data_IF_846241967803
#
_entry.id   IF_846241967803
#
_cell.length_a   1.000
_cell.length_b   1.000
_cell.length_c   1.000
_cell.angle_alpha   90.00
_cell.angle_beta   90.00
_cell.angle_gamma   90.00
#
_symmetry.space_group_name_H-M   'P 1'
#
loop_
_entity.id
_entity.type
_entity.pdbx_description
1 polymer ?
#
# COMPACT_ATOMS: atom_id res chain seq x y z
N UNK A 1 13.44 14.10 -24.88
CA UNK A 1 13.64 13.87 -24.09
C UNK A 1 12.50 12.75 -24.30
N UNK A 2 12.99 11.42 -24.61
CA UNK A 2 11.78 10.71 -24.86
C UNK A 2 11.90 9.29 -22.93
N UNK A 3 10.92 9.36 -22.79
CA UNK A 3 10.77 8.70 -21.21
C UNK A 3 10.59 7.59 -21.56
N UNK A 4 11.46 6.50 -20.78
CA UNK A 4 11.47 5.63 -20.69
C UNK A 4 10.54 4.35 -20.72
N UNK A 5 9.71 3.79 -21.91
CA UNK A 5 8.74 2.93 -21.58
C UNK A 5 9.33 1.83 -21.33
N UNK A 6 9.23 1.12 -19.95
CA UNK A 6 9.28 -0.07 -19.35
C UNK A 6 7.85 -1.43 -20.00
N UNK A 7 7.69 -1.46 -21.33
CA UNK A 7 7.00 -2.28 -22.02
C UNK A 7 7.63 -3.75 -21.45
N UNK A 8 6.21 -4.33 -21.56
CA UNK A 8 7.01 -6.29 -21.57
C UNK A 8 7.49 -6.44 -20.42
N UNK A 9 7.97 -8.21 -20.78
CA UNK A 9 8.72 -8.68 -19.37
C UNK A 9 10.09 -8.10 -19.11
N UNK A 10 10.66 -8.08 -20.51
CA UNK A 10 12.05 -6.86 -20.61
C UNK A 10 11.91 -5.74 -19.53
N UNK A 11 10.98 -4.81 -19.93
CA UNK A 11 10.74 -4.01 -18.74
C UNK A 11 10.42 -4.12 -17.26
N UNK A 12 9.66 -4.94 -16.88
CA UNK A 12 9.35 -5.51 -15.66
C UNK A 12 10.60 -5.89 -15.22
N UNK A 13 11.43 -6.87 -15.66
CA UNK A 13 12.62 -7.18 -15.34
C UNK A 13 13.77 -6.18 -15.14
N UNK A 14 13.39 -4.94 -15.87
CA UNK A 14 14.35 -3.81 -15.52
C UNK A 14 13.96 -3.10 -14.47
N UNK A 15 12.62 -2.95 -14.01
CA UNK A 15 12.35 -2.47 -12.60
C UNK A 15 13.17 -3.25 -11.28
N UNK A 16 12.74 -4.83 -11.97
CA UNK A 16 12.82 -5.74 -10.75
C UNK A 16 14.41 -5.49 -10.36
N UNK A 17 15.11 -5.16 -11.49
CA UNK A 17 17.14 -5.51 -11.50
C UNK A 17 17.29 -4.56 -10.10
N UNK A 18 16.14 -3.46 -9.71
CA UNK A 18 17.21 -2.13 -8.62
C UNK A 18 16.61 -2.37 -7.70
N UNK A 19 17.54 -2.96 -7.15
CA UNK A 19 17.64 -2.93 -5.14
C UNK A 19 17.34 -1.55 -4.39
N UNK A 20 16.32 -1.16 -4.06
CA UNK A 20 15.77 0.59 -3.67
C UNK A 20 15.81 0.70 -2.24
N UNK A 21 16.73 0.16 -1.77
CA UNK A 21 16.50 0.52 -0.01
C UNK A 21 15.46 2.27 0.15
N UNK A 22 15.00 2.61 1.28
CA UNK A 22 14.35 3.65 1.55
C UNK A 22 15.51 4.85 1.63
N UNK A 23 15.16 5.80 1.24
CA UNK A 23 16.27 6.74 1.50
C UNK A 23 17.81 6.96 0.73
N UNK A 24 17.72 5.35 -0.17
CA UNK A 24 19.19 5.58 -0.74
C UNK A 24 19.29 6.30 -2.10
N UNK A 25 21.02 6.33 -2.40
CA UNK A 25 21.42 7.04 -3.98
C UNK A 25 20.38 6.12 -4.91
N UNK A 26 20.36 4.59 -4.99
CA UNK A 26 19.76 3.84 -5.67
C UNK A 26 18.37 4.63 -5.93
N UNK A 27 17.92 4.33 -4.69
CA UNK A 27 16.00 4.68 -4.53
C UNK A 27 15.98 5.67 -5.76
N UNK A 28 16.62 7.07 -4.97
CA UNK A 28 16.64 8.38 -5.60
C UNK A 28 16.87 8.41 -7.45
N UNK A 29 18.29 7.42 -7.94
CA UNK A 29 18.40 7.03 -9.04
C UNK A 29 17.39 6.67 -10.02
N UNK A 30 16.75 5.56 -9.38
CA UNK A 30 15.87 4.99 -9.84
C UNK A 30 14.61 5.82 -10.14
N UNK A 31 14.08 6.76 -9.41
CA UNK A 31 13.05 7.88 -9.60
C UNK A 31 12.88 8.76 -10.68
N UNK A 32 14.50 9.23 -10.79
CA UNK A 32 15.44 10.58 -11.49
C UNK A 32 14.80 9.62 -13.07
N UNK A 33 15.13 8.24 -13.48
CA UNK A 33 15.28 7.54 -14.20
C UNK A 33 13.63 6.86 -15.12
N UNK A 34 12.96 6.78 -14.14
CA UNK A 34 11.26 5.99 -14.35
C UNK A 34 10.64 7.29 -14.28
N UNK A 35 10.68 7.36 -12.95
CA UNK A 35 9.51 8.74 -12.68
C UNK A 35 9.51 10.21 -13.11
N UNK A 36 10.64 10.88 -12.68
CA UNK A 36 10.65 12.44 -13.22
C UNK A 36 10.99 12.49 -14.34
N UNK A 37 11.20 11.50 -15.46
CA UNK A 37 11.01 11.74 -16.97
C UNK A 37 9.62 11.80 -17.25
N UNK A 38 8.62 11.61 -16.69
CA UNK A 38 7.37 11.60 -17.15
C UNK A 38 6.56 12.63 -17.16
N UNK A 39 6.20 13.46 -18.11
CA UNK A 39 5.73 15.17 -18.26
C UNK A 39 4.61 14.92 -17.18
N UNK A 40 4.75 15.57 -16.40
CA UNK A 40 3.80 16.38 -15.69
C UNK A 40 4.17 15.45 -13.76
N UNK A 41 4.75 14.95 -13.69
CA UNK A 41 5.40 13.74 -12.89
C UNK A 41 5.59 15.06 -11.68
N UNK A 42 5.01 15.29 -11.11
CA UNK A 42 5.76 16.49 -9.62
C UNK A 42 6.53 15.44 -8.71
N UNK A 43 7.32 16.25 -7.44
CA UNK A 43 7.81 15.53 -6.08
C UNK A 43 6.91 16.79 -5.21
N UNK A 44 6.52 16.18 -4.22
CA UNK A 44 6.35 16.44 -3.00
C UNK A 44 7.46 16.63 -1.75
N UNK A 45 7.24 17.84 -0.77
CA UNK A 45 8.52 17.71 0.24
C UNK A 45 8.93 17.01 0.94
N UNK A 46 8.33 15.64 1.01
CA UNK A 46 8.73 14.46 1.15
C UNK A 46 9.63 13.31 0.01
N UNK A 47 9.13 13.52 -1.01
CA UNK A 47 9.61 12.90 -2.59
C UNK A 47 8.82 11.57 -2.81
N UNK A 48 7.50 11.92 -2.39
CA UNK A 48 6.81 11.12 -3.43
C UNK A 48 6.05 11.66 -4.91
N UNK A 49 6.08 11.02 -5.70
CA UNK A 49 5.74 11.31 -7.04
C UNK A 49 4.24 11.16 -7.77
N UNK A 50 4.23 12.32 -8.00
CA UNK A 50 2.51 12.35 -7.90
C UNK A 50 2.30 12.85 -9.80
N UNK A 51 1.71 12.26 -10.08
CA UNK A 51 0.84 12.71 -11.73
C UNK A 51 -0.61 12.45 -11.67
N UNK A 52 -1.41 13.58 -12.32
CA UNK A 52 -2.55 13.55 -12.58
C UNK A 52 -2.73 12.93 -13.81
N UNK A 53 -3.87 12.13 -14.70
CA UNK A 53 -4.15 12.16 -16.10
C UNK A 53 -5.70 12.20 -15.67
N UNK A 54 -6.51 12.68 -16.84
CA UNK A 54 -7.29 12.99 -17.40
C UNK A 54 -8.16 14.47 -16.25
N UNK A 55 -9.50 14.48 -16.40
CA UNK A 55 -10.28 15.76 -16.05
C UNK A 55 -10.95 15.72 -14.37
N UNK A 56 -9.95 15.62 -13.36
CA UNK A 56 -10.72 15.61 -12.30
C UNK A 56 -10.95 13.92 -11.83
N UNK A 57 -10.17 13.04 -11.80
CA UNK A 57 -10.40 12.01 -11.64
C UNK A 57 -10.57 11.78 -10.39
N UNK A 58 -11.38 10.69 -9.80
CA UNK A 58 -11.82 10.20 -8.73
C UNK A 58 -10.95 8.38 -8.61
N UNK A 59 -10.81 8.22 -9.09
CA UNK A 59 -9.21 6.81 -8.38
C UNK A 59 -8.67 7.42 -8.31
N UNK A 60 -7.38 7.36 -7.28
CA UNK A 60 -6.07 7.14 -6.69
C UNK A 60 -5.44 5.67 -7.32
N UNK A 61 -4.41 5.34 -7.70
CA UNK A 61 -3.28 4.51 -8.22
C UNK A 61 -2.28 4.57 -7.50
N UNK A 62 -1.80 3.33 -6.24
CA UNK A 62 -0.59 3.69 -5.70
C UNK A 62 -0.04 2.42 -5.79
N UNK A 63 1.69 2.62 -5.85
CA UNK A 63 2.77 1.92 -5.58
C UNK A 63 3.56 2.30 -4.46
N UNK A 64 4.67 1.77 -3.64
CA UNK A 64 5.77 1.99 -2.96
C UNK A 64 6.99 1.78 -3.73
N UNK A 65 7.96 2.69 -3.59
CA UNK A 65 9.22 2.88 -4.60
C UNK A 65 10.19 2.38 -3.79
N UNK A 66 10.29 1.96 -2.72
CA UNK A 66 11.42 1.51 -1.88
C UNK A 66 11.54 -0.01 -2.03
N UNK A 67 12.16 -0.72 -1.85
CA UNK A 67 12.36 -2.26 -1.24
C UNK A 67 12.93 -2.16 0.50
N UNK A 68 12.70 -3.42 0.84
CA UNK A 68 13.54 -3.68 1.97
C UNK A 68 14.55 -4.32 1.86
N UNK A 69 15.37 -4.24 0.69
CA UNK A 69 16.97 -4.94 0.62
C UNK A 69 17.84 -3.90 1.31
N UNK A 70 19.05 -4.32 2.14
CA UNK A 70 19.71 -4.07 2.87
C UNK A 70 20.81 -3.35 2.37
N UNK A 71 20.88 -3.27 1.29
CA UNK A 71 22.00 -2.26 0.04
C UNK A 71 21.76 -2.23 -0.97
N UNK A 72 21.71 -1.21 -2.10
CA UNK A 72 20.89 -0.72 -3.09
C UNK A 72 22.12 -1.23 -3.80
N UNK A 73 21.59 -1.15 -5.29
CA UNK A 73 22.29 -1.84 -6.54
C UNK A 73 21.43 -2.38 -7.62
N UNK A 74 21.85 -2.68 -8.36
CA UNK A 74 22.00 -3.96 -9.23
C UNK A 74 21.65 -4.96 -9.08
N UNK A 75 21.10 -6.01 -9.21
CA UNK A 75 20.65 -7.61 -9.07
C UNK A 75 20.22 -8.17 -10.40
N UNK A 76 20.82 -9.46 -10.48
CA UNK A 76 20.48 -10.42 -11.53
C UNK A 76 19.01 -11.00 -11.31
N UNK A 77 18.29 -10.79 -12.12
CA UNK A 77 16.79 -11.51 -12.25
C UNK A 77 16.63 -12.21 -13.15
N UNK A 78 16.29 -13.30 -12.92
CA UNK A 78 15.79 -14.36 -14.14
C UNK A 78 14.34 -14.51 -14.22
N UNK A 79 13.88 -15.49 -15.27
CA UNK A 79 12.48 -15.71 -15.90
C UNK A 79 12.88 -17.37 -15.40
N UNK A 80 12.55 -18.32 -15.07
CA UNK A 80 12.32 -19.68 -15.25
C UNK A 80 11.10 -20.07 -16.42
N UNK A 81 10.86 -21.25 -16.56
CA UNK A 81 10.12 -21.78 -17.74
C UNK A 81 8.62 -21.85 -17.02
N UNK A 82 8.60 -21.35 -15.91
CA UNK A 82 7.21 -21.48 -15.42
C UNK A 82 6.38 -19.96 -15.27
N UNK A 83 7.56 -18.98 -16.13
CA UNK A 83 7.15 -17.74 -15.90
C UNK A 83 7.28 -17.21 -14.23
N UNK A 84 8.27 -17.98 -13.89
CA UNK A 84 8.53 -16.74 -12.13
C UNK A 84 9.60 -16.31 -12.34
N UNK A 85 9.43 -15.17 -12.29
CA UNK A 85 10.68 -14.13 -11.80
C UNK A 85 11.30 -14.18 -10.12
N UNK A 86 12.47 -14.22 -9.94
CA UNK A 86 13.59 -14.53 -9.02
C UNK A 86 14.30 -13.96 -8.77
N UNK A 87 15.49 -13.82 -8.15
CA UNK A 87 17.10 -13.47 -7.91
C UNK A 87 17.89 -14.46 -8.46
N UNK A 88 18.71 -14.09 -9.26
CA UNK A 88 19.60 -15.41 -9.90
C UNK A 88 20.29 -15.73 -8.51
N UNK A 89 20.98 -14.77 -8.11
CA UNK A 89 21.87 -15.38 -7.16
C UNK A 89 21.71 -14.39 -5.44
N UNK A 90 20.70 -14.68 -5.16
CA UNK A 90 19.91 -14.39 -3.95
C UNK A 90 20.58 -14.56 -2.71
N UNK A 91 20.94 -13.63 -1.38
CA UNK A 91 21.22 -13.66 -0.63
C UNK A 91 20.27 -12.80 0.67
N UNK A 92 21.11 -13.71 2.22
CA UNK A 92 20.35 -12.64 3.05
C UNK A 92 20.67 -11.27 3.08
N UNK A 93 19.80 -10.15 3.40
CA UNK A 93 19.25 -8.98 3.30
C UNK A 93 19.51 -8.57 1.45
N UNK A 94 19.06 -9.08 0.76
CA UNK A 94 18.46 -9.18 -1.10
C UNK A 94 16.81 -9.36 -0.70
N UNK A 95 16.30 -8.45 -1.60
CA UNK A 95 14.94 -9.19 -2.10
C UNK A 95 15.11 -9.11 -3.73
N UNK A 96 14.00 -9.43 -4.37
CA UNK A 96 13.59 -8.94 -5.56
C UNK A 96 12.96 -8.21 -5.85
N UNK A 97 12.35 -8.07 -4.76
CA UNK A 97 11.74 -5.87 -5.05
C UNK A 97 10.09 -6.12 -5.97
N UNK A 98 9.73 -7.16 -6.10
CA UNK A 98 8.25 -7.21 -6.72
C UNK A 98 7.48 -6.52 -5.95
N UNK A 99 7.54 -6.49 -4.56
CA UNK A 99 7.34 -5.99 -3.41
C UNK A 99 7.88 -4.54 -3.73
N UNK A 100 7.33 -3.42 -3.89
CA UNK A 100 6.61 -3.06 -4.77
C UNK A 100 7.01 -2.40 -5.84
N UNK A 101 7.92 -3.39 -6.68
CA UNK A 101 8.22 -2.98 -8.36
C UNK A 101 6.95 -3.78 -9.56
N UNK A 102 6.45 -4.73 -9.10
CA UNK A 102 5.34 -4.54 -9.83
C UNK A 102 3.88 -4.24 -10.03
N UNK A 103 3.88 -3.52 -8.71
CA UNK A 103 2.84 -2.32 -8.66
C UNK A 103 3.52 -0.76 -9.43
N UNK A 104 4.64 -0.96 -9.26
CA UNK A 104 5.63 0.51 -10.06
C UNK A 104 5.34 -0.15 -11.95
N UNK A 105 5.44 -1.45 -11.96
CA UNK A 105 5.59 -1.57 -13.66
C UNK A 105 4.22 -1.64 -14.33
N UNK A 106 2.85 -1.88 -13.01
CA UNK A 106 1.51 -1.85 -14.10
C UNK A 106 1.18 -0.21 -13.72
N UNK A 107 1.56 0.62 -13.04
CA UNK A 107 1.12 1.96 -12.78
C UNK A 107 1.75 2.80 -13.97
N UNK A 108 3.41 2.65 -14.49
CA UNK A 108 3.80 2.82 -15.20
C UNK A 108 3.17 2.66 -17.25
N UNK A 109 3.15 1.28 -17.02
CA UNK A 109 2.37 0.98 -18.68
C UNK A 109 0.73 1.82 -18.09
N UNK A 110 0.19 1.91 -17.00
CA UNK A 110 -1.32 2.86 -17.40
C UNK A 110 -0.73 3.95 -17.65
N UNK A 111 0.01 4.82 -16.97
CA UNK A 111 0.36 5.94 -17.24
C UNK A 111 0.91 6.19 -19.03
N UNK A 112 1.73 5.05 -19.88
CA UNK A 112 2.03 5.21 -21.09
C UNK A 112 0.74 4.73 -21.70
N UNK A 113 -0.55 4.23 -21.69
CA UNK A 113 -2.03 3.87 -22.02
C UNK A 113 -2.57 5.26 -21.63
N UNK A 114 -2.20 6.47 -20.92
CA UNK A 114 -3.29 7.41 -20.74
C UNK A 114 -4.24 7.27 -19.47
N UNK A 115 -4.45 6.14 -18.93
CA UNK A 115 -5.38 5.50 -18.10
C UNK A 115 -5.47 6.72 -17.08
N UNK A 116 -7.19 7.26 -16.90
CA UNK A 116 -7.45 8.37 -15.88
C UNK A 116 -7.29 8.20 -14.30
N UNK A 117 -6.32 8.89 -13.96
CA UNK A 117 -6.23 8.43 -12.58
C UNK A 117 -5.56 9.90 -11.63
N UNK A 118 -5.14 9.50 -10.60
CA UNK A 118 -3.83 10.09 -9.72
C UNK A 118 -2.98 9.06 -9.66
N UNK A 119 -1.94 8.98 -9.82
CA UNK A 119 -1.19 8.25 -10.11
C UNK A 119 0.08 8.82 -8.71
N UNK A 120 0.25 7.72 -7.35
CA UNK A 120 0.75 8.01 -6.34
C UNK A 120 2.17 6.81 -5.97
N UNK A 121 3.31 7.34 -6.71
CA UNK A 121 4.35 6.76 -5.81
C UNK A 121 4.78 6.54 -4.84
N UNK A 122 4.16 6.08 -3.48
CA UNK A 122 5.14 6.38 -1.90
C UNK A 122 6.68 6.19 -1.90
N UNK A 123 7.11 7.30 -1.15
CA UNK A 123 8.40 6.56 -0.33
C UNK A 123 8.12 6.26 0.86
N UNK A 124 9.15 5.17 1.46
CA UNK A 124 9.30 5.14 2.47
C UNK A 124 8.13 3.69 3.10
N UNK A 125 7.46 3.51 2.81
CA UNK A 125 6.32 1.99 3.04
C UNK A 125 6.99 1.32 3.93
N UNK A 126 8.32 0.76 3.54
CA UNK A 126 8.77 -0.46 3.76
C UNK A 126 9.55 0.03 5.14
N UNK A 127 9.34 1.44 5.79
CA UNK A 127 9.81 1.83 7.16
C UNK A 127 8.55 2.72 7.51
N UNK A 128 7.52 1.88 7.56
CA UNK A 128 6.29 2.56 8.27
C UNK A 128 5.51 3.62 7.65
N UNK A 129 5.62 3.63 6.16
CA UNK A 129 4.46 4.24 5.33
C UNK A 129 4.58 6.16 5.62
N UNK A 130 5.72 5.91 5.50
CA UNK A 130 6.53 7.43 5.88
C UNK A 130 6.01 8.31 4.78
N UNK A 131 5.88 7.80 3.73
CA UNK A 131 5.58 8.84 2.38
C UNK A 131 4.48 9.25 2.66
N UNK A 132 3.29 8.26 2.29
CA UNK A 132 1.58 8.34 2.93
C UNK A 132 0.97 8.86 3.92
N UNK A 133 1.93 8.69 5.31
CA UNK A 133 1.70 9.80 6.08
C UNK A 133 2.13 10.91 6.30
N UNK A 134 2.92 11.37 5.31
CA UNK A 134 3.33 12.31 5.14
C UNK A 134 2.10 13.44 4.38
N UNK A 135 1.88 12.73 3.34
CA UNK A 135 1.12 13.29 2.32
C UNK A 135 -0.84 13.78 3.35
N UNK A 136 -0.97 12.29 4.00
CA UNK A 136 -2.42 12.66 4.34
C UNK A 136 -1.98 13.37 5.82
N UNK A 137 -0.90 14.14 6.46
CA UNK A 137 -1.10 15.56 7.43
C UNK A 137 -0.55 16.34 6.64
N UNK A 138 0.11 16.68 6.03
CA UNK A 138 0.75 17.63 5.50
C UNK A 138 -0.13 18.03 3.93
N UNK A 139 -0.58 17.40 2.98
CA UNK A 139 -1.26 17.90 1.82
C UNK A 139 -2.75 16.98 1.71
N UNK A 140 -3.44 17.01 2.57
CA UNK A 140 -4.69 16.10 2.51
C UNK A 140 -5.90 16.67 1.66
N UNK A 141 -5.26 18.01 1.20
CA UNK A 141 -6.09 18.31 0.08
C UNK A 141 -5.96 17.98 -1.54
N UNK A 142 -4.61 16.54 -1.23
CA UNK A 142 -4.51 15.77 -2.70
C UNK A 142 -5.51 14.85 -2.80
N UNK A 143 -6.36 14.79 -1.79
CA UNK A 143 -7.22 13.35 -1.85
C UNK A 143 -8.55 13.77 -1.54
N UNK A 144 -9.05 14.93 -1.51
CA UNK A 144 -10.55 15.60 -1.46
C UNK A 144 -11.06 15.11 -2.26
N UNK A 145 -11.16 15.09 -3.42
CA UNK A 145 -11.86 14.54 -4.08
C UNK A 145 -11.58 12.82 -5.03
N UNK A 146 -10.91 12.03 -4.35
CA UNK A 146 -10.33 11.19 -4.57
C UNK A 146 -11.53 9.87 -3.52
N UNK A 147 -12.75 9.46 -4.77
CA UNK A 147 -13.43 7.86 -3.38
C UNK A 147 -13.02 7.06 -3.48
N UNK A 148 -11.80 6.57 -4.27
CA UNK A 148 -11.41 5.07 -4.22
C UNK A 148 -9.61 5.15 -4.48
N UNK A 149 -8.55 4.76 -3.66
CA UNK A 149 -7.55 4.61 -3.42
C UNK A 149 -7.41 3.09 -3.85
N UNK A 150 -6.56 2.55 -4.56
CA UNK A 150 -6.45 1.17 -4.83
C UNK A 150 -4.94 1.15 -5.11
N UNK A 151 -4.07 0.97 -4.10
CA UNK A 151 -2.73 -0.15 -4.11
C UNK A 151 -2.69 -1.25 -4.77
N UNK A 152 -1.15 -1.52 -5.79
CA UNK A 152 -0.80 -2.52 -6.40
C UNK A 152 0.16 -3.35 -5.20
N UNK A 153 -0.13 -3.90 -4.80
CA UNK A 153 0.93 -3.91 -2.85
C UNK A 153 0.55 -4.59 -2.41
N UNK A 154 -0.10 -6.21 -3.30
CA UNK A 154 -0.61 -7.22 -2.37
C UNK A 154 -0.04 -8.56 -2.93
N UNK A 155 0.41 -9.30 -1.56
CA UNK A 155 0.91 -10.63 -2.11
C UNK A 155 0.06 -11.47 -2.47
N UNK A 156 -0.23 -12.81 -3.48
CA UNK A 156 -1.07 -13.57 -3.90
C UNK A 156 -1.32 -12.81 -5.32
N UNK A 157 -2.76 -13.38 -5.82
CA UNK A 157 -3.31 -13.57 -7.00
C UNK A 157 -4.62 -13.29 -7.19
N UNK A 158 -5.43 -12.62 -5.68
CA UNK A 158 -6.58 -13.05 -5.97
C UNK A 158 -7.44 -12.32 -4.96
N UNK A 159 -6.44 -11.27 -3.98
CA UNK A 159 -7.29 -11.07 -3.15
C UNK A 159 -7.76 -9.01 -3.24
N UNK A 160 -8.53 -9.11 -2.98
CA UNK A 160 -9.34 -7.32 -3.28
C UNK A 160 -9.86 -6.89 -1.71
N UNK A 161 -8.48 -6.21 -0.47
CA UNK A 161 -8.20 -6.11 0.33
C UNK A 161 -9.67 -5.31 0.79
N UNK A 162 -10.32 -5.52 2.20
CA UNK A 162 -11.55 -5.21 2.62
C UNK A 162 -11.05 -4.32 3.89
N UNK A 163 -10.11 -4.91 4.72
CA UNK A 163 -9.44 -4.63 6.45
C UNK A 163 -7.85 -4.29 6.13
N UNK A 164 -7.45 -3.49 6.45
CA UNK A 164 -6.25 -3.12 6.68
C UNK A 164 -6.18 -3.20 8.36
N UNK A 165 -4.89 -3.87 8.39
CA UNK A 165 -4.80 -3.62 10.14
C UNK A 165 -5.78 -3.80 10.72
N UNK A 166 -6.65 -2.83 11.51
CA UNK A 166 -7.41 -2.99 12.68
C UNK A 166 -8.76 -2.87 12.64
N UNK A 167 -8.99 -2.04 11.18
CA UNK A 167 -10.45 -1.41 10.53
C UNK A 167 -10.58 -2.23 9.26
N UNK A 168 -11.79 -1.65 8.74
CA UNK A 168 -12.30 -1.63 7.56
C UNK A 168 -11.90 -0.27 6.76
N UNK A 169 -11.04 -0.81 6.02
CA UNK A 169 -10.54 0.44 4.75
C UNK A 169 -11.43 0.40 3.35
N UNK A 170 -12.04 -0.14 3.39
CA UNK A 170 -13.04 -1.08 1.79
C UNK A 170 -14.32 -1.62 1.74
N UNK A 171 -15.48 -1.47 1.64
CA UNK A 171 -16.85 -1.89 1.48
C UNK A 171 -16.32 -3.19 0.58
N UNK A 172 -17.16 -4.56 1.38
CA UNK A 172 -17.38 -5.37 0.60
C UNK A 172 -17.76 -5.50 -0.78
N UNK A 173 -19.15 -4.04 -0.86
CA UNK A 173 -19.73 -4.21 -2.01
C UNK A 173 -18.41 -3.55 -3.08
N UNK A 174 -17.51 -2.56 -2.86
CA UNK A 174 -16.72 -2.56 -3.62
C UNK A 174 -15.63 -3.10 -4.11
N UNK A 175 -14.91 -4.18 -2.99
CA UNK A 175 -14.23 -4.90 -3.11
C UNK A 175 -15.05 -6.04 -3.95
N UNK A 176 -16.26 -6.64 -3.96
CA UNK A 176 -16.70 -7.33 -4.54
C UNK A 176 -17.14 -6.75 -6.20
N UNK A 177 -16.90 -5.86 -6.68
CA UNK A 177 -17.66 -5.37 -7.61
C UNK A 177 -16.16 -5.14 -8.48
N UNK A 178 -14.98 -4.38 -7.98
CA UNK A 178 -13.61 -4.84 -8.56
C UNK A 178 -12.98 -6.21 -8.98
N UNK A 179 -13.12 -7.01 -7.98
CA UNK A 179 -13.12 -8.44 -8.14
C UNK A 179 -13.85 -9.12 -9.62
N UNK A 180 -15.25 -8.84 -9.58
CA UNK A 180 -15.95 -9.20 -10.82
C UNK A 180 -15.68 -8.42 -11.70
N UNK A 181 -15.32 -7.19 -11.97
CA UNK A 181 -14.78 -6.40 -13.37
C UNK A 181 -13.13 -7.39 -13.96
N UNK A 182 -12.40 -7.72 -12.87
CA UNK A 182 -11.29 -8.26 -13.13
C UNK A 182 -11.56 -9.61 -13.61
N UNK A 183 -12.24 -10.28 -13.21
CA UNK A 183 -12.45 -11.43 -13.55
C UNK A 183 -13.46 -11.95 -14.81
N UNK A 184 -13.86 -11.14 -14.81
CA UNK A 184 -14.79 -10.96 -16.23
C UNK A 184 -13.77 -10.18 -17.67
N UNK A 185 -12.83 -9.68 -17.22
CA UNK A 185 -11.97 -9.25 -18.24
C UNK A 185 -10.86 -10.55 -18.34
N UNK A 186 -10.61 -11.63 -17.49
CA UNK A 186 -9.98 -12.59 -17.85
C UNK A 186 -10.18 -14.04 -17.06
N UNK A 187 -10.70 -14.94 -17.94
CA UNK A 187 -11.45 -16.03 -17.19
C UNK A 187 -10.16 -16.72 -16.03
N UNK A 188 -8.81 -16.93 -15.93
CA UNK A 188 -8.13 -17.04 -15.28
C UNK A 188 -8.36 -16.68 -13.59
N UNK A 189 -8.56 -15.49 -13.89
CA UNK A 189 -8.82 -14.91 -12.40
C UNK A 189 -9.39 -15.57 -11.31
N UNK A 190 -9.38 -15.43 -10.28
CA UNK A 190 -9.87 -15.63 -8.92
C UNK A 190 -10.23 -14.95 -7.98
N UNK A 191 -10.09 -13.05 -8.51
CA UNK A 191 -10.13 -12.35 -7.56
C UNK A 191 -10.92 -12.09 -6.52
N UNK A 192 -11.29 -12.11 -5.13
CA UNK A 192 -12.39 -11.63 -4.31
C UNK A 192 -11.95 -10.63 -2.73
N UNK A 193 -13.00 -10.31 -2.59
CA UNK A 193 -13.36 -9.90 -1.33
C UNK A 193 -11.70 -10.49 -0.41
N UNK A 194 -11.14 -9.77 0.55
CA UNK A 194 -10.35 -10.54 1.48
C UNK A 194 -10.38 -9.49 2.93
N UNK A 195 -10.06 -10.02 4.45
CA UNK A 195 -10.24 -9.29 4.94
C UNK A 195 -8.45 -9.31 5.88
N UNK A 196 -8.06 -9.60 5.63
CA UNK A 196 -6.53 -9.91 6.25
C UNK A 196 -5.83 -9.35 6.06
N UNK A 197 -5.90 -7.93 5.15
CA UNK A 197 -4.80 -7.11 5.23
C UNK A 197 -4.14 -6.74 6.11
N UNK A 198 -2.70 -6.09 5.78
CA UNK A 198 -1.74 -5.50 6.85
C UNK A 198 -2.01 -4.52 6.83
N UNK A 199 -1.53 -3.45 7.43
CA UNK A 199 -1.04 -1.57 7.35
C UNK A 199 -0.25 -1.77 5.73
N UNK A 200 -0.76 -0.57 5.08
CA UNK A 200 -0.16 -0.40 3.73
C UNK A 200 -0.75 1.36 3.50
N UNK A 201 0.18 1.93 2.51
CA UNK A 201 -0.05 3.34 2.46
C UNK A 201 -1.40 3.69 1.89
N UNK A 202 -2.20 2.81 1.75
CA UNK A 202 -3.76 3.15 1.67
C UNK A 202 -3.99 3.26 2.93
N UNK A 203 -3.98 2.33 3.76
CA UNK A 203 -4.54 2.74 5.26
C UNK A 203 -4.60 4.05 5.82
N UNK A 204 -3.38 4.96 5.41
CA UNK A 204 -3.28 6.44 5.64
C UNK A 204 -4.12 7.30 5.37
N UNK A 205 -4.81 7.00 4.25
CA UNK A 205 -5.78 7.92 3.99
C UNK A 205 -7.48 7.14 4.10
N UNK A 206 -7.84 6.02 5.10
CA UNK A 206 -8.97 5.43 5.11
C UNK A 206 -10.23 6.85 6.12
N UNK A 207 -9.51 6.91 6.60
CA UNK A 207 -10.14 8.15 7.10
C UNK A 207 -10.43 9.61 6.53
N UNK A 208 -9.94 9.46 5.12
CA UNK A 208 -10.21 10.72 4.09
C UNK A 208 -11.20 10.18 2.76
N UNK A 209 -10.33 9.02 2.14
CA UNK A 209 -10.65 8.35 0.60
C UNK A 209 -12.01 6.90 1.33
N UNK A 210 -13.51 7.38 0.69
CA UNK A 210 -13.92 6.38 1.55
C UNK A 210 -13.66 4.90 0.99
N UNK A 211 -13.25 4.20 0.03
CA UNK A 211 -12.88 3.31 -0.19
C UNK A 211 -11.01 3.14 -0.63
N UNK A 212 -10.36 2.31 0.57
CA UNK A 212 -8.93 2.43 0.24
C UNK A 212 -8.90 0.56 0.22
N UNK A 213 -8.25 0.16 -0.74
CA UNK A 213 -8.07 -1.15 -0.96
C UNK A 213 -6.87 -1.53 -1.28
N UNK A 214 -6.12 -2.75 -1.32
CA UNK A 214 -4.86 -2.81 -1.84
C UNK A 214 -5.12 -4.57 -2.82
N UNK A 215 -4.57 -4.52 -3.84
CA UNK A 215 -4.52 -5.56 -4.60
C UNK A 215 -3.53 -6.51 -5.14
N UNK A 216 -4.16 -8.22 -4.92
CA UNK A 216 -2.73 -9.03 -5.18
C UNK A 216 -2.08 -8.47 -6.37
N UNK A 217 -0.99 -8.53 -6.65
CA UNK A 217 -0.50 -8.38 -7.92
C UNK A 217 0.53 -9.67 -8.43
N UNK A 218 0.66 -10.43 -7.56
CA UNK A 218 1.34 -11.70 -7.82
C UNK A 218 2.75 -12.11 -7.57
N UNK A 219 3.32 -11.52 -6.37
CA UNK A 219 4.49 -11.89 -5.75
C UNK A 219 3.77 -12.84 -4.80
N UNK A 220 5.39 -13.37 -4.22
CA UNK A 220 5.01 -14.24 -2.72
C UNK A 220 6.27 -13.99 -2.76
N UNK A 221 6.30 -14.40 -0.89
CA UNK A 221 7.44 -14.97 0.15
C UNK A 221 8.56 -13.33 -0.02
N UNK A 222 7.85 -12.48 -0.17
CA UNK A 222 8.70 -10.90 0.28
C UNK A 222 9.14 -10.24 1.29
N UNK A 223 9.58 -9.95 1.13
CA UNK A 223 11.23 -9.23 2.15
C UNK A 223 11.98 -10.53 2.43
N UNK A 224 12.65 -11.30 1.44
CA UNK A 224 13.51 -12.32 1.60
C UNK A 224 13.85 -12.47 -0.01
N UNK A 225 15.36 -13.00 0.24
CA UNK A 225 15.96 -13.29 -1.16
C UNK A 225 15.34 -14.45 -2.09
N UNK A 226 13.91 -15.02 -1.30
CA UNK A 226 13.54 -15.77 -2.28
C UNK A 226 11.93 -15.65 -2.42
N UNK A 227 11.72 -14.53 -2.52
CA UNK A 227 10.77 -13.34 -2.84
C UNK A 227 10.55 -13.96 -4.47
N UNK A 228 9.28 -14.29 -5.15
CA UNK A 228 8.95 -14.20 -6.83
C UNK A 228 8.25 -13.65 -7.04
N UNK A 229 7.76 -13.66 -8.35
CA UNK A 229 6.32 -12.71 -8.84
C UNK A 229 6.46 -13.61 -10.19
N UNK A 230 4.80 -13.96 -10.28
CA UNK A 230 4.21 -14.54 -10.85
C UNK A 230 3.98 -13.56 -12.91
N UNK A 231 4.83 -13.58 -13.38
CA UNK A 231 4.88 -13.12 -14.53
C UNK A 231 3.47 -12.83 -15.63
N UNK A 232 3.59 -13.99 -15.73
CA UNK A 232 2.09 -14.21 -16.22
C UNK A 232 0.85 -14.23 -15.79
N UNK A 233 0.97 -13.90 -14.42
CA UNK A 233 -0.25 -13.24 -13.37
C UNK A 233 0.25 -11.51 -13.97
N UNK A 234 1.14 -10.74 -13.52
CA UNK A 234 1.46 -10.04 -13.56
C UNK A 234 0.92 -9.14 -15.00
N UNK A 235 1.26 -9.61 -16.16
CA UNK A 235 0.91 -9.22 -17.33
C UNK A 235 -0.52 -9.26 -17.54
N UNK A 236 -1.24 -10.36 -17.25
CA UNK A 236 -2.20 -10.40 -17.33
C UNK A 236 -3.33 -9.56 -16.39
N UNK A 237 -2.89 -8.99 -15.37
CA UNK A 237 -3.42 -8.33 -14.37
C UNK A 237 -3.20 -6.58 -15.39
N UNK A 238 -1.98 -6.48 -15.83
CA UNK A 238 -1.92 -5.20 -16.60
C UNK A 238 -2.56 -5.00 -17.65
N UNK A 239 -3.07 -6.44 -18.64
CA UNK A 239 -4.09 -6.05 -19.50
C UNK A 239 -5.71 -6.34 -18.83
N UNK A 240 -5.94 -6.27 -17.72
CA UNK A 240 -6.99 -6.45 -17.43
C UNK A 240 -7.12 -4.43 -17.19
N UNK A 241 -6.23 -3.89 -16.47
CA UNK A 241 -6.45 -2.80 -15.86
C UNK A 241 -6.34 -1.54 -17.11
N UNK A 242 -5.94 -1.51 -18.24
CA UNK A 242 -5.51 -1.18 -18.89
C UNK A 242 -7.09 -1.32 -19.91
N UNK A 243 -7.47 -2.18 -19.53
CA UNK A 243 -9.66 -2.33 -20.17
C UNK A 243 -10.58 -2.13 -19.00
N UNK A 244 -10.17 -1.90 -17.57
CA UNK A 244 -11.27 -1.66 -16.90
C UNK A 244 -11.72 -0.24 -16.78
N UNK A 245 -13.16 -0.28 -16.68
CA UNK A 245 -13.90 1.21 -16.25
C UNK A 245 -13.78 1.05 -15.22
N UNK A 246 -13.47 1.91 -14.43
CA UNK A 246 -12.99 2.33 -13.06
C UNK A 246 -14.08 3.39 -12.58
N UNK A 247 -15.47 4.61 -13.28
CA UNK A 247 -15.84 4.86 -13.45
C UNK A 247 -17.52 3.74 -13.31
N UNK A 248 -17.38 2.29 -13.04
CA UNK A 248 -18.71 1.33 -12.46
C UNK A 248 -17.83 1.06 -11.36
N UNK A 249 -17.23 1.12 -10.88
CA UNK A 249 -17.04 1.15 -9.22
C UNK A 249 -17.94 1.70 -8.15
N UNK A 250 -18.34 0.61 -7.09
CA UNK A 250 -19.34 0.67 -6.53
C UNK A 250 -18.54 1.36 -5.09
N UNK A 251 -19.18 2.90 -4.54
CA UNK A 251 -18.42 3.25 -3.54
C UNK A 251 -19.58 3.66 -2.58
N UNK A 252 -19.12 3.33 -1.21
CA UNK A 252 -20.41 2.65 -0.55
C UNK A 252 -19.79 3.14 0.83
N UNK A 253 -18.85 2.59 1.27
CA UNK A 253 -18.00 2.96 2.71
C UNK A 253 -18.05 4.75 2.46
N UNK A 254 -18.47 5.09 4.22
CA UNK A 254 -18.94 6.41 4.84
C UNK A 254 -17.48 6.22 5.63
N UNK A 255 -16.03 6.95 5.09
CA UNK A 255 -14.91 7.64 5.80
C UNK A 255 -15.11 7.81 7.35
N UNK A 256 -16.14 8.87 7.42
CA UNK A 256 -16.29 9.68 8.65
C UNK A 256 -17.28 8.54 9.51
N UNK A 257 -17.55 7.53 9.46
CA UNK A 257 -18.37 6.70 10.51
C UNK A 257 -17.23 5.65 10.96
N UNK A 258 -17.46 5.40 12.00
CA UNK A 258 -16.44 4.22 12.85
C UNK A 258 -17.26 3.10 13.07
N UNK A 259 -16.38 2.34 12.03
CA UNK A 259 -17.08 0.67 12.15
C UNK A 259 -17.16 0.57 13.10
N UNK A 260 -18.22 -0.30 13.43
CA UNK A 260 -18.34 -1.17 14.82
C UNK A 260 -17.92 -3.00 15.11
N UNK A 261 -17.30 -2.90 13.60
CA UNK A 261 -16.30 -3.99 13.77
C UNK A 261 -15.23 -4.42 14.64
N UNK A 262 -15.10 -3.41 15.62
CA UNK A 262 -14.22 -3.29 16.39
C UNK A 262 -14.36 -3.65 17.86
N UNK A 263 -16.02 -4.10 17.58
CA UNK A 263 -16.26 -4.91 19.32
C UNK A 263 -16.65 -5.96 19.37
N UNK A 264 -16.23 -6.48 18.37
CA UNK A 264 -16.43 -8.35 18.38
C UNK A 264 -15.29 -8.82 18.88
N UNK A 265 -14.43 -8.39 19.28
CA UNK A 265 -13.02 -8.56 19.55
C UNK A 265 -12.58 -8.19 21.11
N UNK A 266 -13.17 -7.43 21.87
CA UNK A 266 -13.65 -6.99 23.25
C UNK A 266 -13.50 -7.78 24.29
N UNK A 267 -14.37 -8.51 24.06
CA UNK A 267 -14.60 -9.70 24.72
C UNK A 267 -13.44 -10.95 25.18
N UNK A 268 -12.83 -10.73 23.38
CA UNK A 268 -11.26 -11.83 23.78
C UNK A 268 -10.22 -11.08 24.19
N UNK A 269 -10.24 -9.92 23.77
CA UNK A 269 -8.98 -8.82 24.09
C UNK A 269 -8.74 -9.09 25.58
N UNK A 270 -9.86 -8.78 26.44
CA UNK A 270 -9.80 -8.46 27.88
C UNK A 270 -9.31 -10.30 28.61
N UNK A 271 -8.92 -11.21 27.69
CA UNK A 271 -8.15 -12.20 28.06
C UNK A 271 -6.83 -12.42 27.75
N UNK A 272 -6.90 -11.70 26.89
CA UNK A 272 -5.26 -11.90 26.40
C UNK A 272 -4.22 -10.30 26.53
N UNK A 273 -5.05 -9.24 26.62
CA UNK A 273 -4.74 -8.46 27.15
C UNK A 273 -3.66 -8.28 28.33
N UNK A 274 -4.61 -8.90 29.42
CA UNK A 274 -3.64 -9.42 30.59
C UNK A 274 -2.06 -9.59 30.28
N UNK A 275 -2.25 -11.12 29.53
CA UNK A 275 -1.20 -11.42 29.24
C UNK A 275 0.13 -10.77 28.26
N UNK A 276 -0.45 -9.75 27.25
CA UNK A 276 0.29 -8.84 26.43
C UNK A 276 0.70 -7.59 27.62
N UNK A 277 -0.25 -6.60 27.99
CA UNK A 277 0.45 -6.03 29.42
C UNK A 277 1.45 -6.54 30.38
N UNK A 278 1.17 -7.65 30.94
CA UNK A 278 2.50 -8.30 31.88
C UNK A 278 3.87 -8.55 31.16
N UNK A 279 3.92 -8.44 30.08
CA UNK A 279 4.74 -8.91 28.83
C UNK A 279 5.28 -7.76 28.38
N UNK A 280 4.56 -6.62 28.08
CA UNK A 280 4.98 -5.09 28.06
C UNK A 280 5.59 -4.54 29.31
N UNK A 281 5.04 -4.56 30.56
CA UNK A 281 5.40 -4.52 31.41
C UNK A 281 6.61 -4.98 32.19
N UNK A 282 7.02 -5.74 32.01
CA UNK A 282 8.33 -7.10 31.82
C UNK A 282 9.21 -6.79 31.14
N UNK A 283 9.14 -6.17 29.87
CA UNK A 283 9.35 -5.92 28.62
C UNK A 283 9.27 -4.43 28.16
N UNK A 284 9.26 -3.41 28.69
CA UNK A 284 9.51 -2.48 27.89
C UNK A 284 10.17 -1.51 27.24
N UNK A 285 11.35 -1.93 26.88
CA UNK A 285 12.12 -1.53 26.27
C UNK A 285 12.57 -2.23 24.76
N UNK A 286 11.70 -3.57 24.87
CA UNK A 286 11.44 -4.57 23.72
C UNK A 286 10.02 -3.75 22.74
N UNK A 287 9.38 -3.73 23.99
CA UNK A 287 8.12 -2.94 22.93
C UNK A 287 7.97 -1.46 22.70
N UNK A 288 8.85 -0.67 23.39
CA UNK A 288 9.34 0.76 22.77
C UNK A 288 10.37 0.50 21.26
N UNK A 289 10.96 -0.65 21.42
CA UNK A 289 11.44 -0.61 19.81
C UNK A 289 10.78 -1.54 18.92
N UNK A 290 9.86 -2.16 19.42
CA UNK A 290 8.94 -2.77 18.44
C UNK A 290 7.61 -1.36 17.72
N UNK A 291 7.50 -0.64 18.77
CA UNK A 291 6.77 0.37 18.31
C UNK A 291 7.46 1.21 17.71
N UNK A 292 8.53 1.54 17.69
CA UNK A 292 9.62 2.74 17.00
C UNK A 292 9.97 1.95 15.51
N UNK A 293 10.20 0.15 15.48
CA UNK A 293 10.56 -0.25 14.37
C UNK A 293 8.73 -0.28 13.69
N UNK A 294 7.51 -0.66 14.31
CA UNK A 294 6.44 0.05 13.57
C UNK A 294 6.09 1.48 13.29
N UNK A 295 6.80 2.38 13.29
CA UNK A 295 6.36 3.73 13.15
C UNK A 295 6.34 4.36 14.18
N UNK A 296 5.87 4.23 15.59
CA UNK A 296 5.23 4.29 16.78
C UNK A 296 5.80 5.32 17.26
N UNK A 297 5.29 7.11 17.34
CA UNK A 297 6.56 7.75 17.22
C UNK A 297 6.07 7.83 19.25
N UNK A 298 6.87 9.04 20.18
CA UNK A 298 6.76 8.98 21.36
C UNK A 298 5.13 9.92 21.27
N UNK A 299 5.14 10.93 20.53
CA UNK A 299 3.73 11.84 20.14
C UNK A 299 2.85 11.20 20.25
N UNK A 300 2.77 10.04 19.25
CA UNK A 300 1.55 9.27 18.76
C UNK A 300 1.13 7.93 20.21
N UNK A 301 2.42 7.61 20.60
CA UNK A 301 2.23 7.03 21.97
C UNK A 301 1.15 7.69 22.95
N UNK A 302 1.49 8.96 23.29
CA UNK A 302 0.97 9.57 24.11
C UNK A 302 -0.62 10.79 23.93
N UNK A 303 -0.27 10.61 22.50
CA UNK A 303 -1.94 10.62 22.30
C UNK A 303 -2.55 9.95 22.52
N UNK A 304 -2.31 8.45 22.11
CA UNK A 304 -3.24 7.11 22.51
C UNK A 304 -3.57 7.30 23.34
N UNK A 305 -3.02 7.45 24.77
CA UNK A 305 -2.69 7.25 25.81
C UNK A 305 -3.62 8.17 26.65
N UNK A 306 -3.32 9.10 25.78
CA UNK A 306 -4.29 10.10 26.87
C UNK A 306 -5.77 10.39 26.11
N UNK A 307 -5.99 10.02 25.13
CA UNK A 307 -7.16 9.38 24.64
C UNK A 307 -7.86 8.41 25.36
N UNK A 308 -7.00 7.50 25.88
CA UNK A 308 -7.65 6.48 26.61
C UNK A 308 -8.10 6.89 27.75
N UNK A 309 -7.18 7.51 28.72
CA UNK A 309 -7.43 8.50 29.98
C UNK A 309 -8.68 9.01 30.05
N UNK A 310 -8.84 9.88 28.73
CA UNK A 310 -9.83 10.70 28.70
C UNK A 310 -11.29 9.82 28.50
N UNK A 311 -11.53 8.80 27.51
CA UNK A 311 -12.94 7.95 27.67
C UNK A 311 -13.14 7.50 28.66
N UNK A 312 -12.30 6.70 29.59
CA UNK A 312 -12.62 6.56 30.68
C UNK A 312 -13.12 8.08 32.06
N UNK A 313 -12.99 9.35 31.36
CA UNK A 313 -13.78 9.90 32.44
C UNK A 313 -14.83 10.59 31.42
N UNK A 314 -15.71 9.65 31.04
CA UNK A 314 -16.88 9.97 30.54
C UNK A 314 -17.72 9.61 32.05
N UNK A 315 -17.30 10.84 32.85
CA UNK A 315 -18.16 11.12 34.16
C UNK A 315 -18.38 12.34 34.43
N UNK A 316 -18.81 13.19 33.27
CA UNK A 316 -18.47 14.59 33.30
C UNK A 316 -20.04 15.51 33.56
N UNK A 317 -20.47 15.29 35.02
CA UNK A 317 -21.72 15.95 34.85
C UNK A 317 -21.27 17.69 35.76
N UNK A 318 -22.56 18.43 34.45
CA UNK A 318 -22.18 19.69 34.76
C UNK A 318 -22.87 20.35 36.10
N UNK A 319 -22.08 20.77 36.87
CA UNK A 319 -23.04 20.93 38.17
C UNK A 319 -23.78 22.38 37.75
N UNK A 320 -25.16 21.85 37.86
CA UNK A 320 -25.80 22.96 37.92
C UNK A 320 -26.10 24.08 39.11
N UNK A 321 -25.56 24.73 39.69
CA UNK A 321 -26.33 26.07 40.85
C UNK A 321 -26.78 25.13 41.89
N UNK A 322 -25.46 26.36 42.92
CA UNK A 322 -26.59 27.05 43.88
C UNK A 322 -25.52 28.31 44.28
#
# INVERSE_FOLDING_TARGET
>A
MTYHHVAGRTGLLEILSWARPHNSPVERAFCQEYLDRIPGMKADAFGNRILTIGDRPRVMWSSHVDTVAARGGQQDVGIDELDIASLCKGKAGMSLGADDGAGIWIMLNMIAAGRPGLYLFHRGEEQGCLGSHWIARNTPDLLKDIDAAIAFDRAGLSDVITHQSYGRTCSDAFAARLASALNDLNPGFRYRPDDTGVYTDTNEYAGIVPECTNLSVGYHGQHGPRETLNVDHCEKLLAAMLQLDASLLVIERDPSLQDDDRWGWHETYRGQAGDLADAVAENPHLAARMLEDCGVTLDDFRIIAWEEEMNDETGYRPLMAS
#
